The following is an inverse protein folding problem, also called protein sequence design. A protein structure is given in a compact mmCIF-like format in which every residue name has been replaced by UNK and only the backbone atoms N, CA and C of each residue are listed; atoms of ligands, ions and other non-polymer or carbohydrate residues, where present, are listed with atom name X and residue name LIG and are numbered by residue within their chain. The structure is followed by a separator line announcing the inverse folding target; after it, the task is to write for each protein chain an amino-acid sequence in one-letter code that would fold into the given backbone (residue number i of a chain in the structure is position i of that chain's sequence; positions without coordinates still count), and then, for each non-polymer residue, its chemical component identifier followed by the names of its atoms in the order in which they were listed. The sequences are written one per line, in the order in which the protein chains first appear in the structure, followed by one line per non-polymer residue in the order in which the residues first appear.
data_IF_873313026071
#
_entry.id   IF_873313026071
#
_cell.length_a   1.000
_cell.length_b   1.000
_cell.length_c   1.000
_cell.angle_alpha   90.00
_cell.angle_beta   90.00
_cell.angle_gamma   90.00
#
_symmetry.space_group_name_H-M   'P 1'
#
loop_
_entity.id
_entity.type
_entity.pdbx_description
1 polymer ?
#
# COMPACT_ATOMS: atom_id res chain seq x y z
N UNK A 1 13.84 -4.23 10.05
CA UNK A 1 12.39 -3.87 9.55
C UNK A 1 11.63 -5.27 8.55
N UNK A 2 10.68 -5.74 9.01
CA UNK A 2 10.06 -6.34 8.47
C UNK A 2 9.99 -6.14 6.73
N UNK A 3 10.07 -5.02 5.89
CA UNK A 3 9.71 -3.98 5.02
C UNK A 3 10.93 -3.97 4.22
N UNK A 4 11.75 -4.91 4.50
CA UNK A 4 13.29 -4.63 3.45
C UNK A 4 12.83 -4.84 1.79
N UNK A 5 12.23 -5.89 1.69
CA UNK A 5 11.89 -6.14 0.70
C UNK A 5 11.37 -5.30 -0.62
N UNK A 6 10.49 -4.39 0.18
CA UNK A 6 9.74 -3.15 -0.17
C UNK A 6 10.52 -2.08 -1.32
N UNK A 7 9.63 -2.06 -2.23
CA UNK A 7 10.62 -0.82 -3.06
C UNK A 7 9.39 0.00 -3.65
N UNK A 8 9.22 1.33 -3.65
CA UNK A 8 8.46 1.99 -4.49
C UNK A 8 8.36 2.13 -5.91
N UNK A 9 9.43 1.62 -6.43
CA UNK A 9 9.39 1.86 -7.93
C UNK A 9 8.94 0.72 -8.62
N UNK A 10 8.99 -0.36 -8.06
CA UNK A 10 8.26 -1.79 -8.41
C UNK A 10 7.42 -2.64 -7.59
N UNK A 11 6.46 -3.64 -8.62
CA UNK A 11 6.02 -5.10 -7.63
C UNK A 11 6.68 -6.11 -7.08
N UNK A 12 7.10 -6.16 -6.13
CA UNK A 12 8.07 -7.58 -5.39
C UNK A 12 6.81 -8.58 -5.46
N UNK A 13 7.82 -9.95 -5.43
CA UNK A 13 7.24 -11.25 -5.90
C UNK A 13 5.69 -11.36 -4.75
N UNK A 14 6.41 -10.95 -3.44
CA UNK A 14 5.15 -10.96 -2.71
C UNK A 14 4.04 -10.41 -2.91
N UNK A 15 4.22 -8.73 -3.51
CA UNK A 15 2.72 -8.03 -3.71
C UNK A 15 2.00 -8.57 -4.97
N UNK A 16 2.95 -9.76 -6.15
CA UNK A 16 2.26 -10.44 -6.93
C UNK A 16 1.63 -11.63 -6.45
N UNK A 17 1.82 -12.43 -5.48
CA UNK A 17 0.78 -13.49 -4.80
C UNK A 17 -0.01 -13.32 -3.96
N UNK A 18 0.12 -11.85 -3.62
CA UNK A 18 -1.11 -11.66 -2.98
C UNK A 18 -2.10 -10.97 -3.68
N UNK A 19 -1.96 -9.82 -4.77
CA UNK A 19 -2.72 -9.74 -5.88
C UNK A 19 -1.99 -10.12 -7.19
N UNK A 20 -2.31 -11.07 -7.77
CA UNK A 20 -2.29 -11.48 -8.92
C UNK A 20 -2.95 -11.32 -10.11
N UNK A 21 -3.82 -10.58 -9.74
CA UNK A 21 -4.94 -9.67 -10.90
C UNK A 21 -4.12 -8.28 -11.52
N UNK A 22 -3.23 -7.93 -10.35
CA UNK A 22 -2.27 -6.86 -10.73
C UNK A 22 -1.05 -6.86 -11.55
N UNK A 23 -1.00 -8.65 -11.78
CA UNK A 23 0.87 -9.07 -11.95
C UNK A 23 0.28 -9.45 -13.41
N UNK A 24 -0.89 -9.07 -13.83
CA UNK A 24 -0.99 -9.52 -15.61
C UNK A 24 -0.43 -9.16 -16.23
N UNK A 25 -0.61 -7.39 -16.20
CA UNK A 25 0.25 -6.25 -18.11
C UNK A 25 0.75 -5.46 -16.89
N UNK A 26 1.79 -5.16 -17.97
CA UNK A 26 2.83 -4.10 -17.65
C UNK A 26 1.58 -2.84 -17.02
N UNK A 27 0.38 -2.31 -17.06
CA UNK A 27 -0.92 -1.54 -17.00
C UNK A 27 -1.05 -1.85 -16.25
N UNK A 28 -1.57 -3.27 -15.67
CA UNK A 28 -1.96 -3.16 -14.05
C UNK A 28 -1.12 -3.14 -13.04
N UNK A 29 0.35 -4.03 -13.09
CA UNK A 29 1.35 -3.19 -12.47
C UNK A 29 1.29 -2.19 -12.10
N UNK A 30 1.66 -0.95 -13.27
CA UNK A 30 1.61 0.47 -12.86
C UNK A 30 0.44 0.89 -12.17
N UNK A 31 -1.09 0.28 -12.42
CA UNK A 31 -1.98 0.93 -12.24
C UNK A 31 -2.10 0.78 -10.20
N UNK A 32 -1.27 -0.97 -9.91
CA UNK A 32 -1.19 -1.25 -8.48
C UNK A 32 -0.34 -0.46 -7.91
N UNK A 33 0.91 -0.07 -8.73
CA UNK A 33 2.06 0.65 -7.94
C UNK A 33 1.67 1.95 -7.70
N UNK A 34 1.02 2.94 -8.67
CA UNK A 34 0.58 4.16 -8.43
C UNK A 34 -1.01 4.40 -6.82
N UNK A 35 -1.77 3.13 -6.98
CA UNK A 35 -2.48 3.24 -5.67
C UNK A 35 -2.00 2.74 -4.54
N UNK A 36 -0.66 1.77 -4.28
CA UNK A 36 0.06 1.29 -3.21
C UNK A 36 0.68 2.75 -2.80
N UNK A 37 1.16 3.55 -3.87
CA UNK A 37 1.99 4.47 -3.51
C UNK A 37 1.39 5.84 -3.11
N UNK A 38 0.34 6.06 -3.31
CA UNK A 38 -0.43 6.57 -3.02
C UNK A 38 -1.18 6.44 -1.55
N UNK A 39 -1.48 5.30 -0.69
CA UNK A 39 -1.80 4.95 0.15
C UNK A 39 -0.28 5.24 1.25
N UNK A 40 0.77 4.75 0.81
CA UNK A 40 2.12 4.99 1.61
C UNK A 40 2.69 6.50 1.64
N UNK A 41 1.75 7.00 0.90
CA UNK A 41 2.54 8.63 0.80
C UNK A 41 1.76 9.25 1.44
N UNK A 42 0.51 8.83 1.97
CA UNK A 42 -0.73 9.40 2.35
C UNK A 42 -0.50 9.40 3.74
N UNK A 43 0.59 8.20 4.29
CA UNK A 43 0.77 7.63 5.48
C UNK A 43 2.02 8.71 6.10
N UNK A 44 2.95 8.65 4.98
CA UNK A 44 4.53 9.69 5.32
C UNK A 44 4.12 11.25 5.23
N UNK A 45 2.67 11.83 4.84
CA UNK A 45 2.93 12.90 5.33
C UNK A 45 2.54 13.44 6.54
N UNK A 46 1.81 12.34 7.37
CA UNK A 46 1.15 12.47 9.21
C UNK A 46 1.48 10.74 9.65
N UNK A 47 3.10 10.64 9.73
CA UNK A 47 3.07 9.15 10.08
C UNK A 47 2.99 8.52 11.62
N UNK A 48 3.27 9.89 12.81
CA UNK A 48 2.36 9.79 13.36
C UNK A 48 0.61 9.91 14.18
N UNK A 49 0.43 10.21 13.09
CA UNK A 49 -1.15 9.55 12.91
C UNK A 49 -1.40 8.09 12.27
N UNK A 50 -2.56 6.94 13.06
CA UNK A 50 -2.50 5.70 12.46
C UNK A 50 -3.32 6.10 11.00
N UNK A 51 -2.80 5.59 9.94
CA UNK A 51 -3.60 5.65 8.16
C UNK A 51 -4.93 4.69 8.88
N UNK A 52 -5.92 5.03 8.42
CA UNK A 52 -7.25 4.07 8.32
C UNK A 52 -7.61 4.04 6.83
N UNK A 53 -8.35 2.87 6.36
CA UNK A 53 -8.16 2.67 4.58
C UNK A 53 -9.10 3.56 4.35
N UNK A 54 -10.15 3.79 5.49
CA UNK A 54 -11.51 5.19 4.91
C UNK A 54 -10.53 6.47 4.53
N UNK A 55 -9.76 6.92 5.06
CA UNK A 55 -8.78 8.23 4.90
C UNK A 55 -8.80 7.95 3.41
N UNK A 56 -7.84 6.94 2.88
CA UNK A 56 -7.36 6.04 1.73
C UNK A 56 -8.17 6.59 0.71
N UNK A 57 -9.62 6.62 1.08
CA UNK A 57 -11.04 6.46 0.07
C UNK A 57 -11.36 7.78 -0.55
N UNK A 58 -10.89 8.95 0.09
CA UNK A 58 -10.91 10.00 -0.25
C UNK A 58 -9.60 10.54 -1.39
N UNK A 59 -8.23 10.42 -1.47
CA UNK A 59 -7.50 10.55 -2.06
C UNK A 59 -6.62 9.16 -3.35
N UNK A 60 -7.64 8.19 -3.14
CA UNK A 60 -7.49 7.07 -4.18
C UNK A 60 -8.47 6.31 -5.28
N UNK A 61 -8.16 7.09 -5.97
CA UNK A 61 -9.46 6.78 -7.16
C UNK A 61 -9.62 4.70 -7.40
N UNK A 62 -9.72 4.54 -6.44
CA UNK A 62 -10.45 2.82 -6.33
C UNK A 62 -11.48 2.30 -5.62
N UNK A 63 -12.10 1.27 -6.16
CA UNK A 63 -13.27 0.65 -5.30
C UNK A 63 -12.60 0.86 -3.96
N UNK A 64 -13.89 0.55 -2.87
CA UNK A 64 -13.10 0.39 -1.62
C UNK A 64 -12.77 -0.75 -1.09
N UNK A 65 -13.62 -2.31 -1.89
CA UNK A 65 -12.91 -3.30 -1.30
C UNK A 65 -11.18 -3.29 -1.59
N UNK A 66 -10.81 -2.62 -3.24
CA UNK A 66 -9.51 -2.90 -3.45
C UNK A 66 -8.42 -2.06 -2.77
N UNK A 67 -8.96 -0.54 -1.92
CA UNK A 67 -8.58 0.17 -1.14
C UNK A 67 -7.96 -0.98 0.73
N UNK A 68 -9.17 -1.58 0.80
CA UNK A 68 -9.47 -1.98 2.17
C UNK A 68 -8.24 -3.47 2.17
N UNK A 69 -8.20 -3.92 0.67
CA UNK A 69 -6.95 -5.07 0.70
C UNK A 69 -5.56 -4.11 0.51
N UNK A 70 -5.46 -3.15 -0.12
CA UNK A 70 -3.79 -2.78 -0.39
C UNK A 70 -3.73 -2.24 1.63
N UNK A 71 -4.52 -1.31 1.81
CA UNK A 71 -4.10 -0.93 2.89
C UNK A 71 -4.24 -2.19 4.25
N UNK A 72 -4.44 -3.06 3.89
CA UNK A 72 -4.37 -4.12 5.04
C UNK A 72 -3.40 -4.86 4.85
N UNK A 73 -2.90 -5.03 3.69
CA UNK A 73 -1.56 -5.77 3.41
C UNK A 73 -0.40 -4.96 3.72
N UNK A 74 -0.59 -3.80 3.52
CA UNK A 74 0.98 -2.68 3.56
C UNK A 74 0.69 -2.64 5.37
N UNK A 75 -0.49 -2.55 6.25
CA UNK A 75 -0.47 -2.69 7.38
C UNK A 75 0.68 -3.95 7.69
N UNK A 76 -0.28 -5.01 7.36
CA UNK A 76 0.31 -6.63 7.91
C UNK A 76 1.84 -5.95 7.97
N UNK A 77 2.59 -5.77 6.87
CA UNK A 77 4.31 -5.86 6.41
C UNK A 77 4.54 -4.70 7.13
N UNK A 78 3.83 -3.60 7.85
CA UNK A 78 4.51 -2.65 8.55
C UNK A 78 5.31 -1.73 7.43
N UNK A 79 4.80 -1.77 6.48
CA UNK A 79 5.21 -0.40 5.31
C UNK A 79 4.15 1.10 5.97
N UNK A 80 3.08 0.96 6.46
CA UNK A 80 2.35 1.75 6.90
C UNK A 80 2.15 1.37 8.25
N UNK A 81 1.89 2.55 9.36
CA UNK A 81 1.50 2.16 10.53
C UNK A 81 2.28 1.51 11.83
N UNK A 82 3.50 1.62 11.05
CA UNK A 82 4.79 0.70 12.12
C UNK A 82 4.84 1.45 13.85
N UNK A 83 4.60 0.55 13.98
CA UNK A 83 5.39 0.48 15.79
C UNK A 83 6.58 1.07 16.16
N UNK A 84 7.33 1.17 15.40
CA UNK A 84 8.66 2.03 15.77
C UNK A 84 8.56 3.64 15.37
N UNK A 85 7.44 4.18 14.66
CA UNK A 85 6.85 5.60 14.36
C UNK A 85 5.83 6.07 15.91
N UNK A 86 5.38 5.16 16.23
CA UNK A 86 4.42 5.68 16.78
C UNK A 86 4.82 5.81 18.07
N UNK A 87 6.08 6.00 18.49
CA UNK A 87 7.31 6.01 19.72
C UNK A 87 7.38 7.77 20.14
#
# INVERSE_FOLDING_TARGET
SYSVWFDISKMHQIEKSAFPEYAQTPVDVSRYISLRNKIVETYRDFPQVPLYATDCLRHVSADASTVFRVHSFLDYWGIINTESDAR
#
